data_IF_788300164864
#
_entry.id   IF_788300164864
#
_cell.length_a   1.000
_cell.length_b   1.000
_cell.length_c   1.000
_cell.angle_alpha   90.00
_cell.angle_beta   90.00
_cell.angle_gamma   90.00
#
_symmetry.space_group_name_H-M   'P 1'
#
loop_
_entity.id
_entity.type
_entity.pdbx_description
1 polymer ?
#
# COMPACT_ATOMS: atom_id res chain seq x y z
N UNK A 1 -17.74 2.49 -12.76
CA UNK A 1 -16.67 1.08 -12.17
C UNK A 1 -16.05 0.64 -13.48
N UNK A 2 -14.49 0.80 -12.91
CA UNK A 2 -13.67 0.15 -13.19
C UNK A 2 -13.75 -1.17 -13.43
N UNK A 3 -13.41 -1.63 -14.92
CA UNK A 3 -13.84 -3.42 -15.56
C UNK A 3 -11.79 -3.70 -14.07
N UNK A 4 -12.31 -4.99 -13.54
CA UNK A 4 -11.26 -5.93 -12.58
C UNK A 4 -9.68 -6.06 -12.90
N UNK A 5 -9.83 -6.21 -14.92
CA UNK A 5 -8.73 -6.02 -15.51
C UNK A 5 -7.94 -4.68 -15.31
N UNK A 6 -8.33 -3.11 -15.01
CA UNK A 6 -7.63 -2.58 -15.05
C UNK A 6 -7.07 -2.15 -13.45
N UNK A 7 -8.17 -2.52 -12.45
CA UNK A 7 -7.48 -2.79 -11.36
C UNK A 7 -6.44 -3.35 -11.05
N UNK A 8 -6.20 -4.85 -11.41
CA UNK A 8 -5.45 -5.78 -11.77
C UNK A 8 -3.71 -4.80 -11.88
N UNK A 9 -4.17 -4.20 -13.31
CA UNK A 9 -2.91 -3.60 -14.03
C UNK A 9 -2.81 -2.16 -13.02
N UNK A 10 -3.64 -1.95 -12.51
CA UNK A 10 -2.78 -0.65 -11.46
C UNK A 10 -2.52 -0.99 -10.02
N UNK A 11 -3.43 -2.24 -9.89
CA UNK A 11 -3.00 -2.88 -8.54
C UNK A 11 -1.22 -3.47 -8.33
N UNK A 12 -0.66 -3.85 -9.86
CA UNK A 12 0.54 -3.88 -9.78
C UNK A 12 1.73 -3.55 -9.50
N UNK A 13 1.27 -1.88 -9.89
CA UNK A 13 2.69 -0.80 -9.49
C UNK A 13 1.92 -0.59 -8.02
N UNK A 14 0.98 -0.78 -7.21
CA UNK A 14 0.88 -0.70 -6.18
C UNK A 14 1.99 -2.00 -4.74
N UNK A 15 1.62 -3.23 -5.62
CA UNK A 15 2.17 -4.26 -5.00
C UNK A 15 3.81 -3.75 -5.11
N UNK A 16 4.41 -3.50 -6.40
CA UNK A 16 5.71 -3.28 -6.61
C UNK A 16 6.38 -1.67 -5.86
N UNK A 17 5.27 -0.86 -5.55
CA UNK A 17 6.25 0.06 -4.50
C UNK A 17 6.21 -0.35 -3.48
N UNK A 18 4.83 -1.41 -2.66
CA UNK A 18 4.85 -1.62 -1.41
C UNK A 18 5.74 -2.48 -1.40
N UNK A 19 6.38 -3.16 -1.80
CA UNK A 19 7.59 -4.22 -2.59
C UNK A 19 8.94 -3.44 -2.44
N UNK A 20 9.05 -2.47 -2.47
CA UNK A 20 10.39 -1.64 -2.44
C UNK A 20 10.39 -0.79 -1.15
N UNK A 21 9.23 -0.37 -0.58
CA UNK A 21 9.12 0.12 0.82
C UNK A 21 9.26 -0.66 1.80
N UNK A 22 8.84 -2.26 1.33
CA UNK A 22 9.62 -3.23 2.34
C UNK A 22 11.28 -3.75 2.72
N UNK A 23 11.08 -3.88 1.34
CA UNK A 23 13.06 -3.60 1.10
C UNK A 23 13.88 -2.61 1.87
N UNK A 24 13.09 -1.55 1.82
CA UNK A 24 13.82 -0.24 2.26
C UNK A 24 13.61 -0.76 3.91
N UNK A 25 12.88 -1.16 4.44
CA UNK A 25 11.96 -1.39 5.87
C UNK A 25 13.24 -2.28 6.69
N UNK A 26 13.44 -3.73 5.74
CA UNK A 26 14.29 -4.49 5.93
C UNK A 26 16.04 -3.58 6.00
N UNK A 27 16.40 -3.03 5.41
CA UNK A 27 17.99 -2.40 5.42
C UNK A 27 18.30 -1.32 6.24
N UNK A 28 16.99 -0.60 6.71
CA UNK A 28 16.87 0.63 7.54
C UNK A 28 17.16 0.36 9.19
N UNK A 29 18.42 0.29 9.70
CA UNK A 29 18.34 0.09 11.44
C UNK A 29 17.70 1.16 11.73
N UNK A 30 16.50 1.14 12.81
CA UNK A 30 16.22 2.61 13.76
C UNK A 30 14.77 2.72 13.08
N UNK A 31 14.10 1.98 12.11
CA UNK A 31 12.72 2.21 11.61
C UNK A 31 12.11 1.84 12.38
N UNK A 32 10.89 3.32 12.63
CA UNK A 32 9.89 3.08 13.55
C UNK A 32 9.00 1.62 13.72
N UNK A 33 8.58 1.03 14.90
CA UNK A 33 7.81 0.36 14.86
C UNK A 33 6.47 0.07 14.19
N UNK A 34 5.75 1.56 14.77
CA UNK A 34 4.54 1.57 13.57
C UNK A 34 4.57 1.44 11.48
N UNK A 35 5.80 1.85 11.13
CA UNK A 35 6.00 1.55 9.85
C UNK A 35 6.64 0.58 9.21
N UNK A 36 7.30 -0.32 10.02
CA UNK A 36 7.44 -1.51 9.98
C UNK A 36 6.34 -2.73 9.87
N UNK A 37 5.15 -2.51 10.90
CA UNK A 37 4.08 -2.74 11.14
C UNK A 37 2.65 -2.60 9.89
N UNK A 38 2.92 -1.21 9.36
CA UNK A 38 2.18 -0.69 8.48
C UNK A 38 2.52 -1.81 7.10
N UNK A 39 3.74 -1.63 6.51
CA UNK A 39 4.39 -2.03 5.67
C UNK A 39 3.95 -3.48 5.67
N UNK A 40 4.26 -4.18 6.52
CA UNK A 40 4.03 -5.61 7.03
C UNK A 40 2.52 -5.75 6.90
N UNK A 41 1.27 -5.07 7.05
CA UNK A 41 0.04 -5.52 6.79
C UNK A 41 -0.15 -5.31 5.53
N UNK A 42 0.23 -3.98 4.95
CA UNK A 42 0.35 -3.60 3.39
C UNK A 42 0.85 -4.93 2.80
N UNK A 43 1.90 -5.60 2.66
CA UNK A 43 2.31 -6.88 2.19
C UNK A 43 1.44 -7.99 2.15
N UNK A 44 0.73 -8.32 3.69
CA UNK A 44 -0.29 -9.22 3.62
C UNK A 44 -1.85 -8.65 2.92
N UNK A 45 -2.13 -7.88 2.89
CA UNK A 45 -3.28 -7.37 2.37
C UNK A 45 -3.00 -7.34 0.61
N UNK A 46 -1.52 -7.20 0.30
CA UNK A 46 -1.74 -7.79 -1.50
C UNK A 46 -2.39 -9.12 -1.86
N UNK A 47 -2.45 -9.90 -1.21
CA UNK A 47 -2.31 -11.22 -1.88
C UNK A 47 -3.99 -11.35 -1.06
N UNK A 48 -4.55 -10.63 -0.43
CA UNK A 48 -6.02 -10.73 -0.40
C UNK A 48 -6.69 -9.73 -1.78
N UNK A 49 -5.97 -8.82 -1.91
CA UNK A 49 -6.66 -7.55 -2.98
C UNK A 49 -6.01 -8.41 -4.12
N UNK A 50 -4.97 -9.52 -4.23
CA UNK A 50 -5.29 -10.06 -5.98
C UNK A 50 -5.89 -11.66 -5.75
N UNK A 51 -6.26 -12.14 -4.62
CA UNK A 51 -7.21 -12.88 -4.85
C UNK A 51 -8.99 -12.45 -5.07
N UNK A 52 -8.88 -11.37 -4.40
CA UNK A 52 -10.24 -10.57 -4.83
C UNK A 52 -10.76 -10.34 -6.21
N UNK A 53 -9.17 -9.73 -6.85
CA UNK A 53 -9.08 -9.51 -8.02
C UNK A 53 -9.52 -11.14 -9.14
N UNK A 54 -8.92 -12.12 -8.26
CA UNK A 54 -9.25 -13.01 -9.41
C UNK A 54 -10.55 -13.89 -9.10
N UNK A 55 -11.49 -13.96 -8.04
CA UNK A 55 -12.51 -14.25 -7.86
C UNK A 55 -13.33 -12.77 -8.27
N UNK A 56 -12.87 -11.84 -9.14
CA UNK A 56 -13.55 -11.04 -9.26
C UNK A 56 -14.95 -10.06 -8.16
N UNK A 57 -14.65 -9.91 -7.39
CA UNK A 57 -15.33 -9.68 -6.23
C UNK A 57 -14.88 -8.22 -5.88
N UNK A 58 -16.11 -7.17 -6.31
CA UNK A 58 -15.62 -5.71 -6.59
C UNK A 58 -15.89 -5.44 -4.90
N UNK A 59 -16.31 -6.00 -3.99
CA UNK A 59 -16.96 -5.55 -2.24
C UNK A 59 -15.82 -5.97 -1.97
N UNK A 60 -15.33 -7.37 -2.47
CA UNK A 60 -13.47 -7.70 -1.47
C UNK A 60 -12.73 -6.72 -1.94
N UNK A 61 -12.54 -5.83 -3.35
CA UNK A 61 -11.56 -5.22 -3.84
C UNK A 61 -11.87 -4.10 -3.04
N UNK A 62 -12.58 -3.46 -2.88
CA UNK A 62 -13.19 -1.94 -2.39
C UNK A 62 -12.96 -1.98 -0.80
N UNK A 63 -13.28 -3.23 -0.49
CA UNK A 63 -13.01 -3.70 1.75
C UNK A 63 -11.32 -3.04 1.39
N UNK A 64 -10.58 -4.10 1.01
CA UNK A 64 -9.52 -4.43 0.79
C UNK A 64 -8.27 -2.95 0.56
N UNK A 65 -9.08 -2.32 -0.11
CA UNK A 65 -8.23 -1.44 -0.90
C UNK A 65 -8.27 0.19 -0.02
N UNK A 66 -9.39 0.32 0.81
CA UNK A 66 -9.79 0.77 1.61
C UNK A 66 -8.90 0.85 2.77
N UNK A 67 -8.74 -0.92 3.60
CA UNK A 67 -7.96 -1.03 4.79
C UNK A 67 -5.90 -0.42 4.00
N UNK A 68 -5.88 -0.91 3.19
CA UNK A 68 -4.87 -0.08 2.65
C UNK A 68 -4.65 1.20 2.52
N UNK A 69 -5.34 1.91 2.18
CA UNK A 69 -5.56 3.17 2.24
C UNK A 69 -5.07 3.94 3.48
N UNK A 70 -6.27 3.32 4.59
CA UNK A 70 -5.68 3.37 5.70
C UNK A 70 -3.73 3.10 6.42
N UNK A 71 -3.84 2.20 6.26
CA UNK A 71 -2.33 1.78 6.51
C UNK A 71 -1.38 2.20 6.04
N UNK A 72 -1.30 2.94 4.69
CA UNK A 72 -0.82 3.92 4.11
C UNK A 72 -0.59 5.46 4.57
N UNK A 73 -1.55 5.56 4.85
CA UNK A 73 -2.13 7.05 5.53
C UNK A 73 -1.19 6.77 7.10
N UNK A 74 -1.17 5.80 7.53
CA UNK A 74 -0.68 5.69 8.67
C UNK A 74 1.34 5.39 9.02
N UNK A 75 1.33 4.92 7.82
CA UNK A 75 2.62 4.25 7.39
C UNK A 75 3.47 6.07 6.67
N UNK A 76 2.47 7.26 6.47
CA UNK A 76 2.98 8.27 5.73
C UNK A 76 3.42 9.25 7.05
N UNK A 77 2.27 9.21 8.34
CA UNK A 77 2.18 9.58 9.38
C UNK A 77 3.52 9.29 10.42
N UNK A 78 3.71 7.72 10.10
CA UNK A 78 4.98 7.55 10.84
C UNK A 78 5.98 7.91 10.38
N UNK A 79 6.20 8.10 8.91
CA UNK A 79 7.25 8.74 8.04
C UNK A 79 7.58 10.27 8.63
N UNK A 80 6.22 10.74 8.65
CA UNK A 80 6.24 12.25 9.11
C UNK A 80 7.14 12.58 10.79
N UNK A 81 6.67 11.88 11.37
CA UNK A 81 7.28 11.93 12.72
C UNK A 81 8.41 11.28 13.00
N UNK A 82 9.68 10.52 12.00
CA UNK A 82 10.36 10.20 12.47
C UNK A 82 11.30 10.58 11.70
N UNK A 83 12.22 11.76 12.15
CA UNK A 83 13.46 12.10 11.83
C UNK A 83 14.34 11.26 11.36
N UNK A 84 14.30 9.76 11.45
CA UNK A 84 15.42 8.51 10.81
C UNK A 84 14.64 8.02 9.50
N UNK A 85 13.53 8.46 9.42
CA UNK A 85 13.39 7.62 8.17
C UNK A 85 14.01 8.28 6.85
N UNK A 86 14.12 7.85 5.74
CA UNK A 86 15.20 8.35 4.57
C UNK A 86 13.93 8.69 3.84
N UNK A 87 14.34 9.63 2.61
CA UNK A 87 13.76 10.54 1.49
C UNK A 87 12.72 9.84 0.69
N UNK A 88 13.82 8.20 0.57
CA UNK A 88 13.34 7.33 -0.41
C UNK A 88 12.01 6.64 0.13
N UNK A 89 12.12 6.57 1.29
CA UNK A 89 11.04 5.78 2.09
C UNK A 89 9.98 6.49 2.21
N UNK A 90 10.18 7.59 2.62
CA UNK A 90 8.98 8.63 2.25
C UNK A 90 8.34 8.42 0.85
N UNK A 91 8.83 8.55 0.17
CA UNK A 91 8.64 8.92 -1.31
C UNK A 91 8.45 7.49 -2.01
N UNK A 92 8.48 6.11 -1.32
CA UNK A 92 7.85 5.29 -1.64
C UNK A 92 6.58 5.09 -0.61
N UNK A 93 5.95 5.41 0.26
CA UNK A 93 4.89 5.32 1.04
C UNK A 93 4.03 6.26 0.81
N UNK A 94 4.58 7.58 -0.06
CA UNK A 94 3.55 8.46 -0.35
C UNK A 94 3.00 8.02 -1.77
N UNK A 95 4.20 7.56 -2.86
CA UNK A 95 3.66 6.52 -3.93
C UNK A 95 2.75 5.24 -3.72
N UNK A 96 2.50 4.98 -2.77
CA UNK A 96 1.82 3.26 -2.19
C UNK A 96 0.30 4.28 -2.02
N UNK A 97 0.31 5.41 -1.14
CA UNK A 97 -0.73 6.00 -0.80
C UNK A 97 -1.46 6.73 -1.47
N UNK A 98 -0.78 7.31 -2.31
CA UNK A 98 -1.29 8.10 -3.44
C UNK A 98 -1.97 7.23 -4.87
N UNK A 99 -1.26 5.90 -5.03
CA UNK A 99 -1.80 5.08 -6.10
C UNK A 99 -3.03 4.39 -5.59
N UNK A 100 -3.14 4.04 -3.99
CA UNK A 100 -3.99 3.13 -3.51
C UNK A 100 -5.52 4.48 -3.34
N UNK A 101 -5.03 5.73 -3.16
CA UNK A 101 -6.01 6.41 -3.14
C UNK A 101 -6.94 7.09 -4.77
N UNK A 102 -6.32 6.84 -5.53
CA UNK A 102 -6.58 6.80 -6.92
C UNK A 102 -7.49 5.65 -7.03
N UNK A 103 -6.57 4.53 -6.80
CA UNK A 103 -7.26 3.34 -7.04
C UNK A 103 -8.64 3.16 -6.33
N UNK A 104 -8.87 3.53 -4.82
CA UNK A 104 -9.94 3.82 -4.40
C UNK A 104 -11.29 4.58 -4.85
N UNK A 105 -10.65 5.56 -5.26
CA UNK A 105 -11.14 6.56 -6.31
C UNK A 105 -12.06 6.37 -7.13
N UNK A 106 -11.36 5.41 -8.06
CA UNK A 106 -12.02 4.70 -9.02
C UNK A 106 -12.85 3.29 -8.99
N UNK A 107 -12.82 2.86 -7.84
CA UNK A 107 -13.54 1.83 -7.42
C UNK A 107 -15.12 2.12 -6.78
N UNK A 108 -14.87 3.45 -6.16
CA UNK A 108 -15.75 4.09 -5.56
C UNK A 108 -16.62 4.79 -7.18
#
# INVERSE_FOLDING_TARGET
>A
MMQVKEVARRFGAIEHAIGQAAQLCGKQQGMPMDLKDCINQLDQQKSAVRQAIDTQDDARIRQAVDQMESLGDRAKRACGTASSVTPEMKSAVLKVHDELSDLKHQLH
#
